data_IF_230478025048
#
_entry.id   IF_230478025048
#
_cell.length_a   1.000
_cell.length_b   1.000
_cell.length_c   1.000
_cell.angle_alpha   90.00
_cell.angle_beta   90.00
_cell.angle_gamma   90.00
#
_symmetry.space_group_name_H-M   'P 1'
#
loop_
_entity.id
_entity.type
_entity.pdbx_description
1 polymer ?
#
# COMPACT_ATOMS: atom_id res chain seq x y z
N UNK A 1 -52.53 40.73 69.99
CA UNK A 1 -51.51 42.24 69.65
C UNK A 1 -50.24 41.68 69.36
N UNK A 2 -49.70 42.44 67.79
CA UNK A 2 -48.14 42.17 67.45
C UNK A 2 -46.91 41.68 68.66
N UNK A 3 -46.25 41.05 68.16
CA UNK A 3 -44.79 41.05 66.66
C UNK A 3 -44.34 39.90 67.00
N UNK A 4 -44.29 39.24 65.29
CA UNK A 4 -43.09 39.04 64.46
C UNK A 4 -41.97 39.21 65.16
N UNK A 5 -40.76 38.68 64.65
CA UNK A 5 -40.01 37.68 63.50
C UNK A 5 -39.32 36.87 63.65
N UNK A 6 -39.19 35.52 62.46
CA UNK A 6 -38.14 35.22 61.66
C UNK A 6 -38.33 33.88 60.95
N UNK A 7 -38.37 34.17 59.87
CA UNK A 7 -37.95 33.29 59.05
C UNK A 7 -37.58 34.01 57.81
N UNK A 8 -36.29 33.33 57.23
CA UNK A 8 -35.26 34.08 55.87
C UNK A 8 -35.90 33.00 54.63
N UNK A 9 -36.64 33.30 53.63
CA UNK A 9 -36.43 32.44 52.57
C UNK A 9 -35.95 33.38 51.58
N UNK A 10 -35.09 34.06 50.89
CA UNK A 10 -34.44 34.23 49.31
C UNK A 10 -35.11 33.14 48.44
N UNK A 11 -36.34 33.51 47.35
CA UNK A 11 -36.36 32.85 46.14
C UNK A 11 -35.75 33.80 45.04
N UNK A 12 -34.83 33.82 44.74
CA UNK A 12 -34.38 34.42 43.59
C UNK A 12 -34.97 33.80 42.36
N UNK A 13 -35.72 34.61 41.70
CA UNK A 13 -36.15 34.32 40.28
C UNK A 13 -34.89 34.63 39.23
N UNK A 14 -34.33 33.65 38.66
CA UNK A 14 -33.41 33.38 37.20
C UNK A 14 -33.99 33.55 36.32
N UNK A 15 -34.40 34.38 35.19
CA UNK A 15 -35.05 34.43 33.88
C UNK A 15 -34.27 33.00 33.49
N UNK A 16 -35.03 32.21 32.81
CA UNK A 16 -34.18 31.61 31.61
C UNK A 16 -33.86 32.09 30.02
N UNK A 17 -32.60 33.06 29.89
CA UNK A 17 -32.71 33.23 28.55
C UNK A 17 -31.84 32.34 27.80
N UNK A 18 -32.99 32.04 26.60
CA UNK A 18 -32.75 30.85 25.90
C UNK A 18 -32.25 31.40 24.70
N UNK A 19 -31.12 31.00 24.54
CA UNK A 19 -30.02 31.59 23.49
C UNK A 19 -30.45 30.28 22.48
N UNK A 20 -31.31 30.43 21.42
CA UNK A 20 -30.49 29.39 20.49
C UNK A 20 -30.03 29.63 19.27
N UNK A 21 -29.01 29.03 19.41
CA UNK A 21 -27.89 28.93 18.51
C UNK A 21 -28.52 27.82 17.33
N UNK A 22 -28.71 28.82 16.10
CA UNK A 22 -28.57 28.29 14.91
C UNK A 22 -27.74 26.85 14.46
N UNK A 23 -27.80 25.69 14.49
CA UNK A 23 -27.15 24.68 13.99
C UNK A 23 -26.71 25.36 12.96
N UNK A 24 -25.54 25.15 12.50
CA UNK A 24 -24.79 25.38 11.63
C UNK A 24 -24.78 24.00 10.55
N UNK A 25 -25.12 23.77 9.57
CA UNK A 25 -25.77 21.88 8.56
C UNK A 25 -23.90 21.83 8.88
N UNK A 26 -23.71 20.64 9.55
CA UNK A 26 -23.47 19.76 9.96
C UNK A 26 -22.61 19.30 8.71
N UNK A 27 -21.99 19.53 8.09
CA UNK A 27 -20.96 19.26 7.05
C UNK A 27 -20.72 17.38 8.02
N UNK A 28 -21.39 16.41 7.62
CA UNK A 28 -21.01 15.52 7.82
C UNK A 28 -20.38 14.57 7.35
N UNK A 29 -18.74 14.62 8.68
CA UNK A 29 -17.59 13.49 7.64
C UNK A 29 -17.81 12.38 7.08
N UNK A 30 -17.32 12.38 5.66
CA UNK A 30 -17.95 10.97 4.91
C UNK A 30 -17.03 9.75 5.91
N UNK A 31 -17.37 8.86 6.77
CA UNK A 31 -17.11 7.98 7.83
C UNK A 31 -16.46 7.29 7.19
N UNK A 32 -14.59 7.34 7.35
CA UNK A 32 -13.48 6.97 6.60
C UNK A 32 -13.64 5.51 7.47
N UNK A 33 -13.43 4.14 6.50
CA UNK A 33 -13.62 3.11 7.45
C UNK A 33 -11.87 2.28 6.95
N UNK A 34 -11.16 2.31 7.91
CA UNK A 34 -10.07 1.82 7.63
C UNK A 34 -10.26 0.31 7.82
N UNK A 35 -10.99 -0.36 7.97
CA UNK A 35 -11.06 -1.74 7.52
C UNK A 35 -11.06 -2.31 6.37
N UNK A 36 -11.88 -1.72 5.36
CA UNK A 36 -11.34 -1.41 3.49
C UNK A 36 -9.77 -1.27 3.17
N UNK A 37 -8.87 -1.30 3.62
CA UNK A 37 -7.27 -0.72 3.99
C UNK A 37 -6.94 -1.98 4.48
N UNK A 38 -7.61 -3.28 5.59
CA UNK A 38 -6.55 -3.92 6.22
C UNK A 38 -7.17 -5.74 5.58
N UNK A 39 -7.80 -5.89 4.18
CA UNK A 39 -8.16 -7.09 3.81
C UNK A 39 -7.03 -8.00 3.45
N UNK A 40 -7.54 -9.07 3.11
CA UNK A 40 -6.24 -9.92 2.57
C UNK A 40 -5.59 -9.83 0.68
N UNK A 41 -4.72 -9.47 1.09
CA UNK A 41 -3.95 -9.68 -0.84
C UNK A 41 -4.63 -9.68 -1.53
N UNK A 42 -4.58 -9.21 -3.04
CA UNK A 42 -5.43 -9.36 -4.08
C UNK A 42 -7.02 -8.88 -3.60
N UNK A 43 -7.32 -8.92 -2.43
CA UNK A 43 -9.07 -9.26 -2.62
C UNK A 43 -9.76 -7.58 -3.04
N UNK A 44 -8.82 -6.15 -3.03
CA UNK A 44 -9.38 -5.71 -3.36
C UNK A 44 -8.75 -5.07 -5.29
N UNK A 45 -8.39 -6.30 -5.45
CA UNK A 45 -7.81 -6.46 -7.46
C UNK A 45 -8.74 -5.58 -8.26
N UNK A 46 -10.24 -5.87 -8.34
CA UNK A 46 -10.72 -5.23 -9.61
C UNK A 46 -11.12 -3.51 -8.93
N UNK A 47 -11.32 -3.08 -7.38
CA UNK A 47 -11.46 -2.18 -7.25
C UNK A 47 -10.38 -1.02 -7.58
N UNK A 48 -8.98 -1.96 -7.91
CA UNK A 48 -7.81 -1.26 -8.06
C UNK A 48 -7.81 -1.10 -9.34
N UNK A 49 -8.15 -2.11 -10.27
CA UNK A 49 -7.72 -2.23 -11.36
C UNK A 49 -9.20 -1.58 -12.46
N UNK A 50 -10.35 -1.27 -11.92
CA UNK A 50 -11.94 -0.92 -12.74
C UNK A 50 -12.13 0.48 -11.91
N UNK A 51 -12.52 1.51 -12.73
CA UNK A 51 -13.03 2.46 -12.45
C UNK A 51 -14.36 2.01 -11.89
N UNK A 52 -15.05 1.27 -11.55
CA UNK A 52 -16.61 1.30 -11.20
C UNK A 52 -16.93 1.51 -9.95
N UNK A 53 -16.00 1.91 -9.21
CA UNK A 53 -16.26 2.46 -7.41
C UNK A 53 -15.07 3.47 -7.44
N UNK A 54 -13.65 3.16 -7.70
CA UNK A 54 -12.98 4.36 -7.38
C UNK A 54 -12.36 4.50 -8.64
N UNK A 55 -12.64 6.40 -9.06
CA UNK A 55 -12.26 7.01 -9.90
C UNK A 55 -10.76 7.32 -9.69
N UNK A 56 -10.02 7.49 -8.61
CA UNK A 56 -8.85 7.82 -8.10
C UNK A 56 -8.07 6.89 -7.60
N UNK A 57 -7.03 7.29 -7.35
CA UNK A 57 -5.90 6.48 -6.42
C UNK A 57 -5.06 7.33 -5.85
N UNK A 58 -4.79 7.18 -4.49
CA UNK A 58 -3.47 7.98 -3.86
C UNK A 58 -2.52 6.34 -3.40
N UNK A 59 -0.98 6.83 -3.66
CA UNK A 59 -0.20 5.86 -3.02
C UNK A 59 0.48 7.14 -1.96
N UNK A 60 0.15 6.36 -1.13
CA UNK A 60 0.86 7.35 0.25
C UNK A 60 2.36 6.20 0.40
N UNK A 61 3.45 7.03 -0.28
CA UNK A 61 4.68 6.38 -0.05
C UNK A 61 5.47 6.98 1.51
N UNK A 62 5.46 5.91 2.14
CA UNK A 62 6.81 6.02 3.25
C UNK A 62 7.54 5.14 3.42
N UNK A 63 8.73 6.40 4.16
CA UNK A 63 9.90 5.37 4.25
C UNK A 63 10.51 5.71 5.28
N UNK A 64 11.60 5.07 5.86
CA UNK A 64 12.11 5.05 6.93
C UNK A 64 13.49 6.59 6.77
N UNK A 65 13.48 7.10 7.37
CA UNK A 65 14.55 8.93 6.79
C UNK A 65 16.15 7.44 6.68
N UNK A 66 16.18 8.68 5.26
CA UNK A 66 17.51 7.93 4.80
C UNK A 66 17.61 6.62 3.77
N UNK A 67 16.04 6.20 3.67
CA UNK A 67 15.79 4.62 3.00
C UNK A 67 14.79 5.20 1.78
N UNK A 68 14.34 6.89 1.17
CA UNK A 68 13.59 7.41 0.33
C UNK A 68 14.35 6.12 -0.55
N UNK A 69 12.69 5.69 -1.79
CA UNK A 69 13.06 5.04 -3.05
C UNK A 69 13.33 6.05 -3.77
N UNK A 70 14.26 5.83 -5.08
CA UNK A 70 14.12 6.66 -6.37
C UNK A 70 12.81 6.93 -6.60
N UNK A 71 13.42 8.14 -7.34
CA UNK A 71 11.95 9.51 -8.11
C UNK A 71 11.78 8.33 -9.13
N UNK A 72 13.05 8.15 -10.11
CA UNK A 72 12.83 7.14 -11.00
C UNK A 72 12.11 5.54 -10.96
N UNK A 73 12.03 5.34 -9.56
CA UNK A 73 11.05 3.96 -9.13
C UNK A 73 9.80 4.32 -9.07
N UNK A 74 9.82 5.26 -8.55
CA UNK A 74 8.06 5.80 -8.09
C UNK A 74 7.20 5.95 -9.32
N UNK A 75 8.15 6.72 -10.60
CA UNK A 75 7.69 7.31 -11.61
C UNK A 75 7.23 5.93 -11.95
N UNK A 76 8.16 5.06 -12.42
CA UNK A 76 8.01 4.00 -13.40
C UNK A 76 6.70 2.60 -12.81
N UNK A 77 6.45 3.28 -11.77
CA UNK A 77 5.44 2.63 -10.51
C UNK A 77 4.02 3.36 -10.56
N UNK A 78 4.12 4.42 -10.77
CA UNK A 78 2.86 5.48 -11.74
C UNK A 78 2.52 4.82 -12.80
N UNK A 79 3.82 4.77 -13.98
CA UNK A 79 3.12 4.40 -15.80
C UNK A 79 3.01 3.27 -15.20
N UNK A 80 3.45 2.34 -14.65
CA UNK A 80 2.93 0.49 -14.43
C UNK A 80 1.43 0.58 -13.67
N UNK A 81 1.02 1.54 -13.07
CA UNK A 81 -0.37 1.43 -12.79
C UNK A 81 -0.97 2.06 -13.86
N UNK A 82 -0.58 3.47 -14.22
CA UNK A 82 -1.41 3.94 -15.23
C UNK A 82 -1.72 3.08 -16.73
N UNK A 83 -1.09 2.61 -16.91
CA UNK A 83 -0.88 1.37 -18.35
C UNK A 83 -1.65 -0.63 -17.81
N UNK A 84 -2.16 -0.31 -16.56
CA UNK A 84 -2.85 -1.73 -16.06
C UNK A 84 -4.05 -1.24 -15.53
N UNK A 85 -4.41 -0.15 -14.85
CA UNK A 85 -5.56 0.55 -14.33
C UNK A 85 -6.46 1.81 -15.01
N UNK A 86 -7.77 1.02 -15.15
CA UNK A 86 -8.60 2.28 -15.32
C UNK A 86 -9.01 3.64 -13.84
N UNK A 87 -8.33 4.64 -13.87
CA UNK A 87 -8.36 5.56 -13.04
C UNK A 87 -8.64 6.89 -13.32
N UNK A 88 -10.06 7.51 -14.27
CA UNK A 88 -10.06 8.93 -14.94
C UNK A 88 -9.93 10.34 -14.16
N UNK A 89 -9.72 9.86 -12.72
CA UNK A 89 -9.16 11.31 -12.15
C UNK A 89 -7.94 11.32 -11.70
N UNK A 90 -7.19 10.21 -12.40
CA UNK A 90 -5.34 10.03 -12.25
C UNK A 90 -5.38 9.19 -10.91
N UNK A 91 -4.03 9.22 -10.69
CA UNK A 91 -2.91 8.82 -9.33
C UNK A 91 -1.86 9.79 -9.45
N UNK A 92 -2.25 9.81 -7.89
CA UNK A 92 -1.69 10.80 -7.27
C UNK A 92 -0.49 10.12 -6.30
N UNK A 93 0.38 10.44 -6.18
CA UNK A 93 1.95 10.31 -5.16
C UNK A 93 1.65 11.53 -3.29
N UNK A 94 1.69 10.79 -2.35
CA UNK A 94 2.36 11.51 -1.81
C UNK A 94 3.44 11.13 -0.54
N UNK A 95 4.47 11.41 -0.51
CA UNK A 95 5.86 11.06 0.09
C UNK A 95 6.04 11.85 1.23
N UNK A 96 6.48 10.83 2.11
CA UNK A 96 6.69 10.94 3.62
C UNK A 96 7.42 10.20 4.21
N UNK A 97 8.84 10.99 5.24
CA UNK A 97 9.70 9.66 6.19
C UNK A 97 8.61 9.86 7.61
N UNK A 98 9.50 9.07 7.96
CA UNK A 98 9.13 8.16 9.44
C UNK A 98 10.39 8.02 9.94
N UNK A 99 10.82 7.89 11.28
CA UNK A 99 11.92 7.38 12.15
C UNK A 99 11.90 6.11 12.08
N UNK A 100 13.36 5.59 12.47
CA UNK A 100 13.64 4.05 12.31
C UNK A 100 12.28 3.81 13.32
N UNK A 101 11.84 2.59 12.79
CA UNK A 101 11.37 1.87 14.19
C UNK A 101 12.10 1.16 15.24
N UNK A 102 13.21 0.78 14.40
CA UNK A 102 14.77 -0.14 15.69
C UNK A 102 14.34 -1.64 15.74
N UNK A 103 13.22 -2.18 15.13
CA UNK A 103 12.88 -3.61 15.22
C UNK A 103 13.28 -4.50 14.22
N UNK A 104 14.80 -4.15 13.33
CA UNK A 104 14.95 -5.01 12.22
C UNK A 104 15.45 -6.30 13.02
N UNK A 105 15.37 -7.69 12.41
CA UNK A 105 14.46 -7.71 11.34
C UNK A 105 13.49 -7.99 11.20
N UNK A 106 12.44 -7.25 10.56
CA UNK A 106 10.71 -7.36 10.70
C UNK A 106 10.42 -8.17 10.29
N UNK A 107 9.11 -8.47 11.08
CA UNK A 107 7.97 -9.59 10.88
C UNK A 107 6.94 -9.12 9.84
N UNK A 108 6.18 -9.72 9.37
CA UNK A 108 5.09 -9.16 8.46
C UNK A 108 3.97 -8.54 9.78
N UNK A 109 3.77 -9.14 10.94
CA UNK A 109 3.18 -8.44 11.97
C UNK A 109 3.89 -7.24 12.51
N UNK A 110 5.02 -7.03 12.45
CA UNK A 110 6.30 -5.71 12.62
C UNK A 110 5.48 -4.74 11.71
N UNK A 111 5.75 -4.76 10.19
CA UNK A 111 5.37 -3.84 9.06
C UNK A 111 3.99 -4.06 9.54
N UNK A 112 2.82 -4.60 9.73
CA UNK A 112 1.14 -4.46 9.88
C UNK A 112 1.28 -3.33 10.90
N UNK A 113 2.30 -3.32 12.08
CA UNK A 113 1.88 -2.37 13.01
C UNK A 113 2.73 -1.11 12.85
N UNK A 114 3.28 -0.92 11.87
CA UNK A 114 4.32 0.16 11.58
C UNK A 114 3.17 1.02 10.59
N UNK A 115 2.48 0.19 9.84
CA UNK A 115 1.47 1.03 8.91
C UNK A 115 0.48 1.17 9.92
N UNK A 116 0.00 0.42 10.98
CA UNK A 116 -1.05 0.93 11.69
C UNK A 116 -1.03 1.95 12.24
N UNK A 117 0.36 2.37 12.87
CA UNK A 117 0.73 3.70 13.89
C UNK A 117 0.69 4.72 13.07
N UNK A 118 1.37 4.41 11.66
CA UNK A 118 1.77 5.89 10.94
C UNK A 118 0.58 5.84 9.16
N UNK A 119 -0.30 5.17 8.89
CA UNK A 119 -1.01 5.16 7.99
C UNK A 119 -2.23 6.66 8.06
N UNK A 120 -1.75 7.85 7.05
CA UNK A 120 -2.45 8.91 7.44
C UNK A 120 -4.04 8.95 5.76
N UNK A 121 -3.72 7.99 5.21
CA UNK A 121 -4.88 7.74 4.29
C UNK A 121 -5.34 6.69 4.15
N UNK A 122 -6.40 6.49 3.85
CA UNK A 122 -7.63 5.51 3.40
C UNK A 122 -8.38 5.57 2.44
N UNK A 123 -9.10 4.53 2.36
CA UNK A 123 -10.31 4.67 1.13
C UNK A 123 -11.28 5.57 1.87
N UNK A 124 -11.88 6.35 0.67
CA UNK A 124 -13.25 7.32 0.88
C UNK A 124 -14.58 6.70 -0.09
N UNK A 125 -14.94 7.52 -0.48
CA UNK A 125 -16.24 7.47 -1.61
C UNK A 125 -15.41 6.89 -3.14
N UNK A 126 -14.58 7.91 -3.45
CA UNK A 126 -14.33 7.44 -4.83
C UNK A 126 -12.80 7.57 -4.84
N UNK A 127 -11.85 7.37 -4.05
CA UNK A 127 -10.90 7.42 -3.78
C UNK A 127 -10.34 6.13 -3.35
N UNK A 128 -9.24 5.03 -4.05
CA UNK A 128 -8.49 4.19 -3.38
C UNK A 128 -7.27 4.53 -3.03
N UNK A 129 -6.79 4.20 -1.50
CA UNK A 129 -5.57 4.36 -1.09
C UNK A 129 -4.61 3.16 -0.79
N UNK A 130 -3.45 3.22 -1.93
CA UNK A 130 -2.18 2.31 -1.78
C UNK A 130 -1.24 2.91 -0.21
N UNK A 131 -0.66 2.00 0.33
CA UNK A 131 0.34 2.11 1.24
C UNK A 131 1.59 1.61 0.71
N UNK A 132 2.85 2.32 0.50
CA UNK A 132 3.98 1.66 0.29
C UNK A 132 5.07 2.31 1.24
N UNK A 133 5.29 1.10 1.93
CA UNK A 133 6.55 0.91 2.88
C UNK A 133 8.05 0.49 2.54
N UNK A 134 8.89 1.99 2.92
CA UNK A 134 10.11 1.26 2.56
C UNK A 134 10.81 1.23 3.73
N UNK A 135 11.27 0.19 4.14
CA UNK A 135 11.76 -0.46 5.54
C UNK A 135 13.70 -0.08 5.47
N UNK A 136 13.84 0.36 6.99
CA UNK A 136 15.65 0.15 7.01
C UNK A 136 16.24 -1.21 7.48
N UNK A 137 15.61 -2.28 7.13
CA UNK A 137 15.52 -3.55 8.12
C UNK A 137 15.28 -4.85 6.56
N UNK A 138 16.01 -5.51 7.15
CA UNK A 138 15.30 -6.76 6.38
C UNK A 138 14.34 -7.79 6.94
N UNK A 139 14.00 -8.88 6.03
CA UNK A 139 12.66 -9.66 6.62
C UNK A 139 13.22 -10.86 7.32
N UNK A 140 12.40 -10.56 8.71
CA UNK A 140 13.06 -12.15 9.84
C UNK A 140 12.77 -13.36 8.76
N UNK A 141 12.27 -13.57 7.59
CA UNK A 141 12.14 -14.69 6.43
C UNK A 141 13.86 -14.78 5.91
N UNK A 142 14.33 -13.93 5.88
CA UNK A 142 15.91 -14.09 5.35
C UNK A 142 16.62 -15.35 6.18
N UNK A 143 17.22 -15.78 5.11
CA UNK A 143 18.30 -17.00 5.66
C UNK A 143 19.40 -16.82 4.65
N UNK A 144 20.25 -17.55 5.26
CA UNK A 144 21.89 -17.24 4.70
C UNK A 144 22.11 -17.60 3.01
N UNK A 145 21.11 -18.31 2.28
CA UNK A 145 21.26 -18.02 1.29
C UNK A 145 20.09 -17.72 0.44
N UNK A 146 19.40 -16.88 0.94
CA UNK A 146 17.84 -16.15 0.00
C UNK A 146 17.17 -15.15 0.95
N UNK A 147 17.41 -13.94 0.35
CA UNK A 147 16.64 -12.69 1.06
C UNK A 147 15.24 -12.49 0.43
N UNK A 148 14.80 -11.99 1.42
CA UNK A 148 13.65 -11.60 0.42
C UNK A 148 13.50 -9.67 0.60
N UNK A 149 13.28 -9.27 -0.89
CA UNK A 149 13.33 -8.20 -0.96
C UNK A 149 11.60 -7.03 -1.00
N UNK A 150 10.47 -7.54 -0.78
CA UNK A 150 9.88 -7.03 -0.49
C UNK A 150 8.38 -8.07 -0.58
N UNK A 151 6.97 -7.59 0.16
CA UNK A 151 6.13 -8.62 0.29
C UNK A 151 4.47 -7.35 0.13
N UNK A 152 3.98 -8.08 -0.17
CA UNK A 152 2.43 -7.71 -0.53
C UNK A 152 1.69 -8.75 0.80
N UNK A 153 1.28 -7.74 1.95
CA UNK A 153 0.81 -8.28 2.87
C UNK A 153 -0.74 -8.08 3.54
N UNK A 154 -1.21 -6.98 2.78
CA UNK A 154 -2.78 -6.46 2.51
C UNK A 154 -3.36 -6.16 1.43
N UNK A 155 -4.64 -6.00 1.02
CA UNK A 155 -5.13 -5.69 0.40
C UNK A 155 -4.78 -4.45 -0.75
N UNK A 156 -4.54 -3.58 -0.29
CA UNK A 156 -3.81 -1.97 -0.78
C UNK A 156 -2.12 -1.80 0.22
N UNK A 157 -1.57 -2.74 0.66
CA UNK A 157 -0.25 -2.48 1.44
C UNK A 157 0.74 -3.01 0.72
N UNK A 158 2.13 -3.10 1.12
CA UNK A 158 3.07 -3.82 0.31
C UNK A 158 4.59 -3.33 0.91
N UNK A 159 5.62 -3.91 1.35
CA UNK A 159 6.83 -3.12 2.07
C UNK A 159 7.70 -3.76 1.30
N UNK A 160 9.07 -3.23 0.73
CA UNK A 160 10.10 -2.94 0.17
C UNK A 160 11.21 -3.13 1.45
N UNK A 161 12.01 -4.13 1.05
CA UNK A 161 13.25 -4.13 2.55
C UNK A 161 14.34 -3.21 2.07
N UNK A 162 14.50 -2.05 1.94
CA UNK A 162 15.18 -1.26 1.14
C UNK A 162 16.95 -0.95 1.29
N UNK A 163 16.69 -1.31 3.00
CA UNK A 163 17.71 -1.67 3.34
C UNK A 163 19.04 -3.00 2.36
N UNK A 164 17.96 -4.14 1.88
CA UNK A 164 18.71 -5.10 1.65
C UNK A 164 19.16 -4.95 0.01
N UNK A 165 18.07 -4.14 -0.62
CA UNK A 165 17.43 -3.51 -1.79
C UNK A 165 19.47 -2.94 -1.87
N UNK A 166 19.67 -1.99 -0.80
CA UNK A 166 21.11 -0.84 -0.92
C UNK A 166 21.69 -1.86 -1.50
N UNK A 167 21.92 -2.82 -0.18
CA UNK A 167 23.11 -3.49 0.06
C UNK A 167 22.91 -4.37 -1.66
N UNK A 168 22.40 -4.29 -2.29
CA UNK A 168 22.34 -5.45 -3.45
C UNK A 168 22.58 -4.55 -4.66
N UNK A 169 23.23 -3.26 -4.17
CA UNK A 169 23.05 -2.67 -5.52
C UNK A 169 23.66 -1.42 -5.01
N UNK A 170 24.70 -1.47 -4.49
CA UNK A 170 25.97 -0.30 -3.81
C UNK A 170 27.52 -0.25 -4.36
N UNK A 171 27.43 -1.34 -5.64
CA UNK A 171 28.99 -1.07 -6.59
C UNK A 171 28.58 -1.03 -7.35
N UNK A 172 29.62 -0.65 -8.39
CA UNK A 172 29.40 -0.80 -9.67
C UNK A 172 29.37 -2.08 -10.77
N UNK A 173 29.40 -3.02 -10.35
CA UNK A 173 28.95 -4.16 -10.82
C UNK A 173 27.70 -5.05 -10.87
N UNK A 174 27.22 -4.47 -9.83
CA UNK A 174 25.85 -4.33 -9.37
C UNK A 174 24.67 -3.76 -9.80
N UNK A 175 23.74 -4.76 -10.33
CA UNK A 175 22.58 -4.19 -10.52
C UNK A 175 22.39 -2.50 -10.25
N UNK A 176 21.44 -1.71 -11.24
CA UNK A 176 21.00 -0.59 -11.26
C UNK A 176 19.98 -0.26 -9.86
N UNK A 177 20.20 0.75 -9.19
CA UNK A 177 19.17 0.60 -7.53
C UNK A 177 17.44 0.88 -8.30
N UNK A 178 17.53 2.01 -9.21
CA UNK A 178 15.99 2.35 -9.27
C UNK A 178 15.77 1.50 -10.76
N UNK A 179 16.09 0.10 -11.24
CA UNK A 179 15.38 -0.70 -11.37
C UNK A 179 15.41 -1.95 -10.71
N UNK A 180 15.97 -2.62 -9.78
CA UNK A 180 15.64 -3.53 -8.68
C UNK A 180 14.47 -2.44 -8.19
N UNK A 181 14.27 -1.54 -7.37
CA UNK A 181 13.38 -1.11 -6.84
C UNK A 181 12.18 -1.30 -7.67
N UNK A 182 12.43 -0.71 -8.60
CA UNK A 182 10.93 -0.52 -10.29
C UNK A 182 10.70 -2.30 -10.24
N UNK A 183 11.54 -3.54 -10.42
CA UNK A 183 11.22 -4.69 -10.33
C UNK A 183 10.42 -5.11 -9.42
N UNK A 184 11.28 -4.70 -8.00
CA UNK A 184 10.42 -5.33 -6.77
C UNK A 184 8.73 -4.69 -6.55
N UNK A 185 8.88 -3.52 -6.52
CA UNK A 185 7.44 -2.28 -6.27
C UNK A 185 6.89 -3.00 -7.31
N UNK A 186 7.29 -3.59 -8.58
CA UNK A 186 5.70 -3.47 -9.83
C UNK A 186 5.66 -5.59 -9.45
N UNK A 187 6.40 -5.86 -8.77
CA UNK A 187 5.93 -7.40 -8.57
C UNK A 187 5.51 -7.47 -7.22
N UNK A 188 5.46 -6.66 -6.21
CA UNK A 188 4.35 -7.10 -4.84
C UNK A 188 3.50 -6.20 -5.58
N UNK A 189 3.26 -5.19 -5.93
CA UNK A 189 2.12 -4.66 -6.66
C UNK A 189 1.23 -5.72 -7.54
N UNK A 190 2.06 -6.77 -8.83
CA UNK A 190 1.04 -7.14 -8.97
C UNK A 190 0.23 -8.82 -8.11
N UNK A 191 0.92 -8.48 -6.95
CA UNK A 191 0.42 -9.54 -5.86
C UNK A 191 -0.72 -8.95 -5.65
N UNK A 192 -0.54 -7.17 -5.79
CA UNK A 192 -2.13 -6.55 -4.46
C UNK A 192 -3.24 -6.50 -5.86
N UNK A 193 -2.70 -6.43 -7.20
CA UNK A 193 -3.84 -6.71 -8.21
C UNK A 193 -4.10 -7.93 -8.29
N UNK A 194 -4.15 -8.73 -7.82
CA UNK A 194 -4.15 -10.35 -7.65
C UNK A 194 -3.58 -11.09 -8.39
N UNK A 195 -2.61 -11.03 -9.15
CA UNK A 195 -2.37 -11.64 -10.05
C UNK A 195 -1.90 -13.23 -9.58
N UNK A 196 -1.88 -13.92 -10.45
CA UNK A 196 -1.77 -15.61 -10.76
C UNK A 196 -2.47 -16.32 -9.42
N UNK A 197 -3.79 -16.26 -9.43
CA UNK A 197 -4.90 -16.95 -8.61
C UNK A 197 -4.62 -16.34 -7.12
N UNK A 198 -4.04 -15.15 -7.22
CA UNK A 198 -4.04 -14.27 -5.34
C UNK A 198 -5.59 -13.40 -5.10
N UNK A 199 -6.61 -13.78 -6.29
CA UNK A 199 -7.80 -12.26 -5.93
C UNK A 199 -8.13 -12.01 -7.99
N UNK A 200 -7.22 -12.09 -8.49
CA UNK A 200 -7.98 -12.26 -9.63
C UNK A 200 -7.95 -13.95 -10.28
N UNK A 201 -8.88 -14.15 -11.06
CA UNK A 201 -8.61 -16.17 -11.94
C UNK A 201 -8.05 -15.86 -13.28
N UNK A 202 -7.54 -16.60 -13.12
CA UNK A 202 -6.81 -17.30 -13.87
C UNK A 202 -7.50 -17.44 -15.31
N UNK A 203 -6.85 -16.59 -16.24
CA UNK A 203 -7.46 -16.92 -17.55
C UNK A 203 -6.96 -18.15 -18.78
N UNK A 204 -5.81 -18.63 -18.11
CA UNK A 204 -4.81 -19.99 -18.39
C UNK A 204 -4.05 -20.26 -17.22
N UNK A 205 -3.65 -21.73 -17.03
CA UNK A 205 -2.47 -22.41 -16.48
C UNK A 205 -1.52 -21.89 -16.54
N UNK A 206 -1.20 -20.71 -15.54
CA UNK A 206 0.07 -20.33 -15.57
C UNK A 206 0.73 -20.04 -14.41
N UNK A 207 -0.54 -20.37 -13.33
CA UNK A 207 0.20 -19.94 -11.87
C UNK A 207 1.62 -21.22 -11.60
N UNK A 208 3.14 -21.45 -11.51
CA UNK A 208 3.93 -22.15 -10.84
C UNK A 208 3.53 -23.03 -9.75
N UNK A 209 3.43 -23.76 -9.83
CA UNK A 209 2.90 -25.19 -8.81
C UNK A 209 3.79 -25.47 -7.37
N UNK A 210 5.36 -24.82 -7.77
CA UNK A 210 6.01 -25.24 -6.99
C UNK A 210 6.36 -23.81 -6.42
N UNK A 211 6.19 -23.00 -6.98
CA UNK A 211 6.25 -21.24 -6.21
C UNK A 211 4.76 -21.00 -6.57
N UNK A 212 3.51 -20.76 -5.59
CA UNK A 212 2.44 -20.49 -5.70
C UNK A 212 2.77 -19.14 -5.48
N UNK A 213 1.33 -18.67 -6.12
CA UNK A 213 0.80 -17.34 -6.00
C UNK A 213 2.04 -16.81 -7.20
N UNK A 214 3.09 -17.43 -7.97
CA UNK A 214 3.77 -16.75 -8.71
C UNK A 214 3.60 -17.55 -10.71
N UNK A 215 3.66 -16.55 -11.51
CA UNK A 215 3.65 -17.18 -12.89
C UNK A 215 5.23 -18.23 -13.21
N UNK A 216 4.61 -19.29 -13.85
CA UNK A 216 5.35 -19.70 -14.32
C UNK A 216 6.16 -19.70 -15.66
N UNK A 217 5.93 -18.25 -16.60
CA UNK A 217 6.71 -17.91 -17.51
C UNK A 217 7.73 -17.26 -17.12
N UNK A 218 9.31 -17.73 -17.24
CA UNK A 218 10.51 -16.64 -16.50
C UNK A 218 10.71 -15.76 -16.75
N UNK A 219 10.48 -15.48 -17.83
CA UNK A 219 10.50 -13.72 -18.24
C UNK A 219 9.65 -12.77 -18.10
N UNK A 220 8.29 -13.12 -17.22
CA UNK A 220 7.02 -12.53 -16.22
C UNK A 220 7.64 -11.75 -15.58
N UNK A 221 6.95 -10.75 -15.08
CA UNK A 221 7.76 -10.09 -13.85
C UNK A 221 6.90 -10.61 -12.94
N UNK A 222 5.63 -11.45 -12.90
CA UNK A 222 5.60 -12.24 -11.94
C UNK A 222 6.07 -13.32 -11.78
N UNK A 223 7.13 -13.94 -12.19
CA UNK A 223 8.03 -14.83 -11.98
C UNK A 223 8.67 -14.47 -10.49
N UNK A 224 8.85 -15.65 -9.84
CA UNK A 224 8.94 -15.76 -8.43
C UNK A 224 10.18 -15.70 -7.88
N UNK A 225 11.13 -15.50 -9.13
CA UNK A 225 12.83 -14.88 -8.71
C UNK A 225 12.82 -13.38 -8.67
N UNK A 226 11.88 -13.00 -9.07
CA UNK A 226 12.06 -11.22 -8.59
C UNK A 226 11.74 -10.58 -7.30
N UNK A 227 11.17 -11.58 -6.16
CA UNK A 227 11.26 -11.36 -4.58
C UNK A 227 12.48 -11.83 -4.01
N UNK A 228 13.31 -12.22 -4.75
CA UNK A 228 14.64 -12.83 -4.19
C UNK A 228 15.76 -12.12 -4.24
N UNK A 229 16.56 -11.90 -3.48
CA UNK A 229 18.03 -11.70 -3.84
C UNK A 229 18.61 -12.14 -4.51
N UNK A 230 18.63 -13.78 -4.57
CA UNK A 230 19.49 -14.17 -5.05
C UNK A 230 19.18 -14.53 -6.77
N UNK A 231 17.98 -14.52 -7.20
CA UNK A 231 17.27 -14.54 -8.43
C UNK A 231 17.08 -13.18 -8.99
N UNK A 232 17.17 -11.82 -8.66
CA UNK A 232 16.12 -10.35 -8.95
C UNK A 232 17.31 -10.26 -10.15
N UNK A 233 18.86 -10.55 -10.34
CA UNK A 233 20.15 -9.81 -10.37
C UNK A 233 19.30 -10.96 -12.37
N UNK A 234 19.52 -11.61 -12.23
CA UNK A 234 18.67 -12.52 -13.75
C UNK A 234 17.94 -11.66 -14.55
N UNK A 235 16.54 -10.87 -13.48
CA UNK A 235 15.49 -10.57 -14.07
C UNK A 235 15.61 -9.27 -14.92
N UNK A 236 16.73 -8.52 -14.19
CA UNK A 236 17.06 -7.15 -14.84
C UNK A 236 18.83 -7.10 -15.53
N UNK A 237 19.02 -8.27 -16.37
CA UNK A 237 19.92 -8.63 -16.67
C UNK A 237 20.27 -7.99 -17.88
N UNK A 238 19.10 -7.44 -18.59
CA UNK A 238 18.41 -6.87 -19.50
C UNK A 238 18.89 -5.63 -19.44
N UNK A 239 18.99 -5.01 -18.51
CA UNK A 239 19.22 -3.36 -18.27
C UNK A 239 17.72 -2.62 -18.03
N UNK A 240 16.50 -3.40 -18.10
CA UNK A 240 15.34 -2.89 -18.23
C UNK A 240 14.66 -4.10 -16.92
N UNK A 241 13.51 -3.43 -16.12
CA UNK A 241 12.20 -4.30 -15.67
C UNK A 241 11.68 -5.12 -16.40
N UNK A 242 11.59 -6.09 -16.12
CA UNK A 242 11.13 -7.02 -16.64
C UNK A 242 9.28 -6.73 -16.71
N UNK A 243 8.57 -7.25 -17.86
CA UNK A 243 7.67 -7.25 -17.64
C UNK A 243 6.44 -8.10 -17.29
N UNK A 244 4.85 -7.67 -17.22
CA UNK A 244 3.78 -8.70 -17.22
C UNK A 244 3.87 -9.47 -18.39
N UNK A 245 3.65 -10.63 -18.96
CA UNK A 245 2.98 -11.63 -19.99
C UNK A 245 1.80 -11.68 -20.36
N UNK A 246 1.95 -11.69 -21.63
CA UNK A 246 0.18 -12.09 -21.96
C UNK A 246 -0.40 -13.07 -21.10
N UNK A 247 -0.36 -13.36 -20.15
CA UNK A 247 -1.23 -14.50 -19.15
C UNK A 247 -1.43 -13.45 -18.30
N UNK A 248 -0.61 -12.66 -17.07
CA UNK A 248 -1.08 -12.19 -16.62
C UNK A 248 -1.86 -10.67 -17.30
N UNK A 249 -1.14 -9.91 -18.33
CA UNK A 249 -2.32 -9.41 -18.69
C UNK A 249 -3.68 -9.64 -18.87
N UNK A 250 -4.27 -10.66 -19.37
CA UNK A 250 -5.39 -11.19 -19.61
C UNK A 250 -6.04 -11.50 -18.70
N UNK A 251 -5.32 -12.23 -17.08
CA UNK A 251 -5.50 -11.91 -15.85
C UNK A 251 -6.54 -10.58 -15.37
N UNK A 252 -5.50 -9.82 -15.89
CA UNK A 252 -5.83 -8.40 -14.93
C UNK A 252 -7.03 -7.51 -16.32
N UNK A 253 -7.06 -7.85 -17.26
CA UNK A 253 -8.12 -7.34 -18.48
C UNK A 253 -9.47 -8.04 -17.95
N UNK A 254 -9.15 -9.61 -17.39
CA UNK A 254 -10.58 -10.00 -16.96
C UNK A 254 -10.80 -9.81 -15.53
N UNK A 255 -10.35 -9.12 -15.20
CA UNK A 255 -10.83 -8.65 -13.61
C UNK A 255 -10.86 -7.42 -13.55
N UNK A 256 -11.23 -6.32 -14.86
CA UNK A 256 -11.67 -5.27 -15.20
C UNK A 256 -10.05 -3.70 -15.65
N UNK A 257 -9.29 -4.41 -15.50
CA UNK A 257 -7.87 -3.70 -15.82
C UNK A 257 -8.27 -3.28 -17.40
N UNK A 258 -6.34 -2.55 -18.05
CA UNK A 258 -6.18 -2.45 -19.12
C UNK A 258 -5.37 -3.66 -19.62
#
# INVERSE_FOLDING_TARGET
>A
MKKIFSLLAIVLFLSVVSCSKEDDPIDNPIAVNPITNKQPTGSSANDLLSDKKFKSMVIEVVYVTGFEPSNTAINNFVNFLTSRTYKPNGISVIKRSIPSPGNSPYTNEEIVSIEDANRTKYNNTDEIVVWAFFADGKSSKDTDTSVILGTAYRNTSFVIYEQTLLALSDSPFEPNRSLLETTVITHEFGHILGLTNLGTALQSNHEDTEHPKHCIEKTCLMYWSSEIGGGIGNMVSSGAAPQLDAQCIADLRANGGK
#
